data_IF_970574783615
#
_entry.id   IF_970574783615
#
_cell.length_a   1.000
_cell.length_b   1.000
_cell.length_c   1.000
_cell.angle_alpha   90.00
_cell.angle_beta   90.00
_cell.angle_gamma   90.00
#
_symmetry.space_group_name_H-M   'P 1'
#
loop_
_entity.id
_entity.type
_entity.pdbx_description
1 polymer ?
#
# COMPACT_ATOMS: atom_id res chain seq x y z
N UNK A 1 -10.23 -5.21 51.01
CA UNK A 1 -9.19 -4.43 50.70
C UNK A 1 -8.15 -5.92 49.77
N UNK A 2 -7.74 -5.80 48.90
CA UNK A 2 -7.25 -6.49 47.86
C UNK A 2 -6.64 -6.18 46.85
N UNK A 3 -5.67 -6.67 45.68
CA UNK A 3 -5.03 -4.85 45.17
C UNK A 3 -5.51 -4.65 43.79
N UNK A 4 -5.13 -3.65 43.54
CA UNK A 4 -5.77 -3.09 42.72
C UNK A 4 -4.83 -2.30 41.21
N UNK A 5 -4.82 -3.37 40.49
CA UNK A 5 -4.13 -3.54 39.06
C UNK A 5 -3.51 -1.94 38.76
N UNK A 6 -3.10 -0.89 38.69
CA UNK A 6 -3.47 0.17 37.70
C UNK A 6 -2.80 -0.29 36.71
N UNK A 7 -3.13 0.00 35.04
CA UNK A 7 -1.89 -0.31 34.21
C UNK A 7 -1.34 1.11 33.66
N UNK A 8 -0.31 0.57 33.44
CA UNK A 8 0.60 2.19 33.07
C UNK A 8 0.10 2.61 31.52
N UNK A 9 -0.37 3.56 31.52
CA UNK A 9 -0.76 4.49 30.53
C UNK A 9 0.35 4.60 28.93
N UNK A 10 0.75 3.76 28.69
CA UNK A 10 1.64 3.53 27.77
C UNK A 10 1.24 4.58 26.63
N UNK A 11 1.99 5.63 26.37
CA UNK A 11 1.99 6.62 25.63
C UNK A 11 1.83 5.83 23.88
N UNK A 12 1.19 5.82 22.96
CA UNK A 12 0.96 5.30 21.89
C UNK A 12 1.99 5.84 20.73
N UNK A 13 3.18 4.90 21.05
CA UNK A 13 4.38 5.47 19.95
C UNK A 13 4.24 4.28 19.29
N UNK A 14 4.06 5.47 17.85
CA UNK A 14 3.66 4.57 16.33
C UNK A 14 5.09 3.61 16.24
N UNK A 15 4.92 2.31 16.39
CA UNK A 15 6.11 0.99 15.83
C UNK A 15 5.76 1.20 14.09
N UNK A 16 6.49 2.13 13.34
CA UNK A 16 6.45 2.27 12.06
C UNK A 16 7.15 1.13 12.08
N UNK A 17 7.22 -0.10 10.71
CA UNK A 17 7.63 -0.65 10.31
C UNK A 17 9.26 -0.78 10.15
N UNK A 18 9.77 -0.64 10.44
CA UNK A 18 11.50 -0.59 10.24
C UNK A 18 12.06 -2.11 9.73
N UNK A 19 12.14 -1.52 7.96
CA UNK A 19 13.38 -2.47 7.93
C UNK A 19 14.67 -2.15 8.42
N UNK A 20 15.11 -2.63 9.30
CA UNK A 20 16.71 -2.73 9.92
C UNK A 20 17.16 -3.34 8.83
N UNK A 21 17.84 -2.97 7.58
CA UNK A 21 19.09 -3.19 6.95
C UNK A 21 20.14 -3.45 7.62
N UNK A 22 20.33 -4.79 7.80
CA UNK A 22 22.28 -5.13 8.93
C UNK A 22 23.16 -5.04 7.53
N UNK A 23 23.84 -4.16 7.12
CA UNK A 23 25.02 -4.36 6.81
C UNK A 23 26.16 -4.66 7.89
N UNK A 24 27.14 -5.89 6.92
CA UNK A 24 28.16 -5.64 7.49
C UNK A 24 29.57 -5.66 7.24
N UNK A 25 30.25 -4.44 7.70
CA UNK A 25 31.50 -4.36 7.12
C UNK A 25 32.90 -4.36 7.94
N UNK A 26 33.66 -5.46 7.83
CA UNK A 26 34.74 -5.54 8.96
C UNK A 26 34.77 -5.89 10.05
N UNK A 27 33.64 -6.93 10.45
CA UNK A 27 33.14 -7.25 11.99
C UNK A 27 32.52 -6.38 12.76
N UNK A 28 32.41 -5.06 12.39
CA UNK A 28 31.87 -3.99 13.43
C UNK A 28 30.29 -3.63 12.80
N UNK A 29 29.28 -3.75 14.02
CA UNK A 29 27.89 -4.12 13.91
C UNK A 29 27.68 -3.03 13.74
N UNK A 30 27.09 -2.30 12.48
CA UNK A 30 26.58 -0.78 13.02
C UNK A 30 25.00 -0.76 12.85
N UNK A 31 24.60 -0.23 13.75
CA UNK A 31 22.76 0.31 13.58
C UNK A 31 22.47 1.17 13.11
N UNK A 32 21.96 1.36 12.22
CA UNK A 32 21.57 2.16 11.22
C UNK A 32 20.01 2.87 11.90
N UNK A 33 20.25 3.82 13.49
CA UNK A 33 18.81 4.23 13.86
C UNK A 33 18.91 5.35 12.87
N UNK A 34 17.93 5.39 12.02
CA UNK A 34 17.23 6.56 11.42
C UNK A 34 16.41 6.16 10.70
N UNK A 35 15.10 6.59 10.91
CA UNK A 35 13.93 6.13 10.30
C UNK A 35 14.31 6.60 8.70
N UNK A 36 14.36 5.88 8.03
CA UNK A 36 14.57 6.19 6.05
C UNK A 36 13.11 5.89 6.27
N UNK A 37 12.24 6.94 5.86
CA UNK A 37 10.73 6.72 4.94
C UNK A 37 11.00 6.03 3.72
N UNK A 38 10.98 4.93 4.10
CA UNK A 38 11.04 3.39 3.33
C UNK A 38 9.94 2.99 2.11
N UNK A 39 8.69 4.46 2.81
CA UNK A 39 7.71 4.26 1.79
C UNK A 39 7.94 4.19 0.34
N UNK A 40 8.88 4.44 0.17
CA UNK A 40 8.70 4.82 -1.56
C UNK A 40 9.52 3.39 -2.39
N UNK A 41 10.17 2.90 -1.85
CA UNK A 41 10.90 1.93 -3.58
C UNK A 41 9.97 0.47 -3.45
N UNK A 42 9.87 -0.24 -1.90
CA UNK A 42 9.46 -1.29 -1.91
C UNK A 42 7.99 -1.65 -2.72
N UNK A 43 7.21 -0.53 -3.01
CA UNK A 43 5.31 -0.65 -3.12
C UNK A 43 4.96 -0.96 -4.90
N UNK A 44 6.10 -0.33 -5.73
CA UNK A 44 5.53 -0.11 -7.46
C UNK A 44 6.46 -0.85 -7.84
N UNK A 45 7.57 -2.28 -7.16
CA UNK A 45 8.55 -2.50 -7.90
C UNK A 45 8.80 -4.01 -8.46
N UNK A 46 8.61 -4.75 -7.50
CA UNK A 46 8.35 -5.85 -7.79
C UNK A 46 7.92 -6.59 -8.92
N UNK A 47 6.30 -5.83 -8.84
CA UNK A 47 5.27 -5.64 -9.58
C UNK A 47 5.39 -5.23 -10.86
N UNK A 48 5.92 -4.15 -10.89
CA UNK A 48 6.92 -3.93 -12.57
C UNK A 48 7.97 -5.12 -13.29
N UNK A 49 8.37 -5.82 -12.66
CA UNK A 49 9.42 -6.65 -13.33
C UNK A 49 9.00 -7.62 -13.85
N UNK A 50 7.87 -8.44 -13.07
CA UNK A 50 7.28 -9.23 -13.30
C UNK A 50 6.02 -9.10 -14.91
N UNK A 51 5.27 -7.99 -14.40
CA UNK A 51 4.50 -7.39 -15.69
C UNK A 51 5.17 -6.85 -16.74
N UNK A 52 6.72 -6.58 -16.73
CA UNK A 52 7.49 -6.10 -17.88
C UNK A 52 7.86 -7.54 -18.54
N UNK A 53 8.17 -8.66 -17.74
CA UNK A 53 8.06 -10.22 -18.39
C UNK A 53 7.64 -10.44 -19.06
N UNK A 54 6.12 -10.56 -18.43
CA UNK A 54 5.35 -10.98 -19.08
C UNK A 54 3.80 -10.16 -20.38
N UNK A 55 4.61 -9.44 -20.66
CA UNK A 55 4.25 -7.66 -21.59
C UNK A 55 2.88 -7.72 -21.10
N UNK A 56 2.58 -8.26 -19.68
CA UNK A 56 1.05 -7.64 -19.54
C UNK A 56 0.65 -6.27 -19.22
N UNK A 57 -0.48 -5.99 -19.76
CA UNK A 57 -0.78 -4.12 -19.85
C UNK A 57 -1.51 -4.39 -18.35
N UNK A 58 -0.30 -3.63 -17.13
CA UNK A 58 -0.88 -3.62 -16.03
C UNK A 58 -0.70 -2.00 -15.52
N UNK A 59 -1.88 -1.43 -15.14
CA UNK A 59 -1.70 -0.26 -14.28
C UNK A 59 -1.28 -0.31 -12.73
N UNK A 60 -0.84 0.44 -12.46
CA UNK A 60 -0.53 0.63 -10.49
C UNK A 60 -1.05 1.55 -10.10
N UNK A 61 -2.03 2.16 -9.03
CA UNK A 61 -1.85 3.00 -8.15
C UNK A 61 -0.83 3.14 -7.16
N UNK A 62 -0.60 4.57 -6.31
CA UNK A 62 0.44 4.90 -5.60
C UNK A 62 0.01 4.54 -4.41
N UNK A 63 0.42 3.53 -3.08
CA UNK A 63 -0.10 3.50 -1.92
C UNK A 63 -0.12 4.72 -0.85
N UNK A 64 1.27 5.46 -1.64
CA UNK A 64 1.11 6.50 -0.50
C UNK A 64 0.26 7.67 -1.27
N UNK A 65 0.05 7.44 -1.90
CA UNK A 65 -1.68 8.63 -2.40
C UNK A 65 -2.60 8.38 -1.95
N UNK A 66 -3.19 6.67 -1.66
CA UNK A 66 -3.87 6.27 -1.10
C UNK A 66 -4.57 5.99 0.12
N UNK A 67 -3.34 6.04 0.78
CA UNK A 67 -3.39 4.87 2.04
C UNK A 67 -4.11 6.18 3.39
N UNK A 68 -4.60 5.54 4.11
CA UNK A 68 -5.73 6.10 5.22
C UNK A 68 -5.10 7.66 5.73
N UNK A 69 -3.85 7.51 6.52
CA UNK A 69 -3.96 9.28 6.52
C UNK A 69 -3.75 9.89 5.11
N UNK A 70 -4.06 9.88 3.66
CA UNK A 70 -4.11 10.77 2.76
C UNK A 70 -5.82 10.80 2.63
N UNK A 71 -6.29 10.43 3.41
CA UNK A 71 -7.98 10.77 3.39
C UNK A 71 -8.14 10.84 4.96
N UNK A 72 -7.88 10.63 5.74
CA UNK A 72 -7.97 11.25 7.29
C UNK A 72 -7.73 12.29 7.64
N UNK A 73 -8.46 12.97 8.47
CA UNK A 73 -7.72 14.37 9.31
C UNK A 73 -7.47 14.44 10.40
N UNK A 74 -5.80 14.79 10.75
CA UNK A 74 -5.59 14.59 12.09
C UNK A 74 -4.95 16.21 12.53
N UNK A 75 -5.77 17.22 13.84
CA UNK A 75 -5.20 17.70 13.98
C UNK A 75 -4.91 18.25 15.01
N UNK A 76 -3.55 19.09 15.43
CA UNK A 76 -3.40 19.44 16.86
C UNK A 76 -4.24 20.41 17.33
N UNK A 77 -4.47 20.05 18.61
CA UNK A 77 -5.12 21.16 19.56
C UNK A 77 -4.57 22.76 19.10
N UNK A 78 -3.28 22.53 18.86
CA UNK A 78 -2.64 24.03 18.97
C UNK A 78 -2.58 24.47 17.78
N UNK A 79 -3.30 24.31 16.63
CA UNK A 79 -3.34 24.80 15.53
C UNK A 79 -3.91 26.12 15.59
N UNK A 80 -2.88 27.64 14.90
CA UNK A 80 -3.09 29.02 15.07
C UNK A 80 -4.60 28.99 14.74
N UNK A 81 -4.79 28.23 13.78
CA UNK A 81 -6.15 28.41 12.47
C UNK A 81 -7.27 27.88 13.46
N UNK A 82 -7.56 27.09 14.77
CA UNK A 82 -8.36 26.98 15.65
C UNK A 82 -8.38 27.38 16.90
N UNK A 83 -7.66 28.59 16.81
CA UNK A 83 -7.44 29.55 17.89
C UNK A 83 -8.31 30.22 17.87
N UNK A 84 -9.35 30.43 19.65
CA UNK A 84 -10.36 30.99 19.08
C UNK A 84 -11.74 30.67 18.68
N UNK A 85 -11.87 29.56 18.05
CA UNK A 85 -13.07 28.89 17.03
C UNK A 85 -13.99 28.09 18.53
N UNK A 86 -15.29 28.36 17.63
CA UNK A 86 -15.99 27.26 18.66
C UNK A 86 -16.39 25.82 18.59
N UNK A 87 -16.21 24.82 19.26
CA UNK A 87 -16.40 23.70 18.95
C UNK A 87 -17.04 23.09 17.87
N UNK A 88 -18.07 23.97 17.72
CA UNK A 88 -19.01 23.64 15.90
C UNK A 88 -18.40 24.08 15.38
N UNK A 89 -17.38 25.52 14.86
CA UNK A 89 -16.91 26.08 14.02
C UNK A 89 -15.11 25.01 13.87
N UNK A 90 -14.93 24.56 14.59
CA UNK A 90 -14.00 23.40 14.57
C UNK A 90 -13.99 22.05 14.17
N UNK A 91 -15.86 21.54 14.15
CA UNK A 91 -16.01 20.22 14.06
C UNK A 91 -16.49 20.13 11.93
N UNK A 92 -17.03 21.78 11.49
CA UNK A 92 -17.73 21.93 10.52
C UNK A 92 -15.70 22.35 9.81
N UNK A 93 -14.77 23.10 9.88
CA UNK A 93 -13.72 22.96 9.60
C UNK A 93 -13.23 21.38 9.07
N UNK A 94 -13.50 20.59 10.14
CA UNK A 94 -12.23 19.46 9.94
C UNK A 94 -13.43 18.67 9.05
N UNK A 95 -14.60 18.49 8.79
CA UNK A 95 -15.17 18.21 7.80
C UNK A 95 -14.94 18.48 6.34
N UNK A 96 -14.88 20.31 6.75
CA UNK A 96 -14.48 20.75 5.19
C UNK A 96 -13.05 20.25 4.39
N UNK A 97 -12.62 19.75 5.66
CA UNK A 97 -11.08 19.45 5.29
C UNK A 97 -10.70 18.08 4.79
N UNK A 98 -11.35 17.46 5.95
CA UNK A 98 -12.18 15.90 5.54
C UNK A 98 -12.50 15.29 4.14
N UNK A 99 -13.53 16.15 3.45
CA UNK A 99 -13.96 16.28 2.44
C UNK A 99 -13.32 16.46 1.56
N UNK A 100 -11.99 17.51 1.35
CA UNK A 100 -10.98 18.31 0.44
C UNK A 100 -10.33 17.12 0.26
N UNK A 101 -9.90 16.33 1.61
CA UNK A 101 -9.00 15.14 1.37
C UNK A 101 -9.77 13.60 0.33
N UNK A 102 -10.28 13.88 0.86
CA UNK A 102 -11.52 12.61 0.33
C UNK A 102 -11.41 12.81 -1.39
N UNK A 103 -11.80 14.11 -1.57
CA UNK A 103 -12.13 14.67 -2.88
C UNK A 103 -10.44 14.15 -3.79
N UNK A 104 -9.21 14.90 -3.18
CA UNK A 104 -8.02 14.66 -3.60
C UNK A 104 -7.65 13.08 -4.09
N UNK A 105 -7.82 12.22 -2.61
CA UNK A 105 -7.33 10.80 -2.70
C UNK A 105 -8.24 10.19 -4.10
N UNK A 106 -9.69 10.70 -4.56
CA UNK A 106 -10.93 10.12 -5.46
C UNK A 106 -10.42 10.82 -6.90
N UNK A 107 -9.74 12.08 -7.04
CA UNK A 107 -9.40 12.49 -8.41
C UNK A 107 -7.89 11.98 -8.73
N UNK A 108 -7.14 12.01 -7.65
CA UNK A 108 -6.20 11.14 -8.35
C UNK A 108 -6.12 9.88 -9.02
N UNK A 109 -7.15 8.95 -8.29
CA UNK A 109 -7.32 7.42 -8.62
C UNK A 109 -8.29 7.73 -9.79
N UNK A 110 -9.07 8.19 -10.40
CA UNK A 110 -10.13 8.64 -11.26
C UNK A 110 -9.41 8.83 -12.49
N UNK A 111 -8.30 9.88 -12.51
CA UNK A 111 -7.06 10.21 -13.12
C UNK A 111 -6.04 9.41 -13.68
N UNK A 112 -5.55 8.14 -12.29
CA UNK A 112 -5.13 7.36 -13.06
C UNK A 112 -5.43 5.92 -13.60
N UNK A 113 -7.43 5.75 -13.75
CA UNK A 113 -8.02 4.93 -13.97
C UNK A 113 -8.11 5.90 -15.82
N UNK A 114 -7.79 6.99 -16.36
CA UNK A 114 -8.16 7.01 -17.73
C UNK A 114 -6.77 7.25 -18.09
N UNK A 115 -5.73 7.46 -17.28
CA UNK A 115 -4.42 7.41 -17.83
C UNK A 115 -4.09 5.43 -18.28
N UNK A 116 -4.77 4.97 -17.43
CA UNK A 116 -4.30 3.30 -17.71
C UNK A 116 -5.75 2.57 -18.24
N UNK A 117 -6.20 3.04 -19.16
CA UNK A 117 -7.34 3.04 -20.28
C UNK A 117 -6.39 1.66 -20.97
N UNK A 118 -5.48 1.89 -21.60
CA UNK A 118 -5.16 0.88 -22.51
C UNK A 118 -4.18 -0.36 -21.58
N UNK A 119 -4.98 -0.66 -20.30
CA UNK A 119 -4.19 -1.30 -19.22
C UNK A 119 -5.39 -2.03 -19.02
N UNK A 120 -5.64 -3.73 -19.22
CA UNK A 120 -6.21 -4.80 -18.70
C UNK A 120 -6.93 -4.56 -17.33
N UNK A 121 -5.80 -4.03 -16.52
CA UNK A 121 -5.86 -3.91 -14.96
C UNK A 121 -5.73 -2.94 -14.31
N UNK A 122 -6.02 -2.27 -13.43
CA UNK A 122 -5.02 -1.51 -12.39
C UNK A 122 -5.47 -2.65 -11.10
N UNK A 123 -4.04 -2.50 -10.59
CA UNK A 123 -3.69 -3.15 -9.17
C UNK A 123 -3.59 -2.06 -8.04
N UNK A 124 -4.03 -2.08 -6.86
CA UNK A 124 -3.46 -1.03 -5.80
C UNK A 124 -3.22 -1.83 -4.33
N UNK A 125 -1.97 -1.56 -3.31
CA UNK A 125 -2.25 -1.73 -1.89
C UNK A 125 -2.40 -0.38 -1.11
N UNK A 126 -3.87 -0.90 -0.28
CA UNK A 126 -3.65 -0.28 0.42
C UNK A 126 -3.26 -0.41 1.87
N UNK A 127 -3.14 1.07 2.67
CA UNK A 127 -3.36 0.55 4.36
C UNK A 127 -4.10 1.60 4.89
N UNK A 128 -4.44 0.72 5.79
CA UNK A 128 -5.55 1.26 7.01
C UNK A 128 -4.73 0.48 8.12
N UNK A 129 -4.58 1.91 9.15
CA UNK A 129 -4.50 1.07 10.86
C UNK A 129 -3.33 0.18 10.54
N UNK A 130 -2.38 0.55 10.01
CA UNK A 130 -1.11 -0.75 9.95
C UNK A 130 -1.28 -2.40 9.09
N UNK A 131 -2.51 -1.65 8.56
CA UNK A 131 -2.78 -3.39 7.94
C UNK A 131 -3.15 -3.01 6.00
N UNK A 132 -2.09 -4.26 5.83
CA UNK A 132 -2.17 -4.12 4.37
C UNK A 132 -3.37 -5.09 3.50
N UNK A 133 -4.49 -4.48 2.44
CA UNK A 133 -5.30 -5.17 1.27
C UNK A 133 -4.45 -4.96 0.06
N UNK A 134 -4.62 -6.00 -0.96
CA UNK A 134 -4.57 -6.00 -2.61
C UNK A 134 -5.89 -5.44 -2.97
N UNK A 135 -5.69 -4.74 -4.23
CA UNK A 135 -6.86 -4.60 -4.74
C UNK A 135 -6.59 -4.89 -6.09
N UNK A 136 -7.34 -5.61 -7.17
CA UNK A 136 -7.70 -5.71 -8.28
C UNK A 136 -8.87 -5.07 -8.59
N UNK A 137 -8.49 -3.92 -9.84
CA UNK A 137 -9.21 -3.20 -10.35
C UNK A 137 -9.39 -3.42 -11.74
N UNK A 138 -11.11 -3.46 -12.67
CA UNK A 138 -11.13 -3.59 -13.64
C UNK A 138 -11.95 -2.19 -13.72
N UNK A 139 -12.04 -0.74 -14.28
CA UNK A 139 -12.50 0.17 -14.68
C UNK A 139 -13.28 0.19 -15.86
N UNK A 140 -13.12 -0.49 -16.92
CA UNK A 140 -14.19 -0.53 -17.82
C UNK A 140 -14.89 -1.73 -17.62
N UNK A 141 -14.94 -2.96 -16.42
CA UNK A 141 -15.66 -3.67 -16.24
C UNK A 141 -16.99 -3.32 -15.14
N UNK A 142 -16.37 -2.38 -14.40
CA UNK A 142 -17.00 -1.67 -13.41
C UNK A 142 -16.52 -2.66 -11.81
N UNK A 143 -15.90 -3.02 -11.96
CA UNK A 143 -15.27 -4.37 -11.08
C UNK A 143 -14.24 -4.16 -10.02
N UNK A 144 -14.09 -4.17 -8.66
CA UNK A 144 -13.09 -4.17 -7.63
C UNK A 144 -13.19 -5.56 -7.00
N UNK A 145 -12.09 -6.23 -6.77
CA UNK A 145 -11.78 -7.36 -5.93
C UNK A 145 -10.66 -6.71 -4.92
N UNK A 146 -11.69 -7.05 -3.67
CA UNK A 146 -10.36 -7.11 -2.25
C UNK A 146 -10.16 -8.11 -1.90
N UNK A 147 -8.62 -8.13 -2.09
CA UNK A 147 -7.71 -9.25 -1.05
C UNK A 147 -7.48 -9.04 0.34
N UNK A 148 -7.71 -9.65 1.16
CA UNK A 148 -7.38 -9.35 2.88
C UNK A 148 -7.04 -10.92 3.34
N UNK A 149 -5.84 -10.11 3.85
CA UNK A 149 -5.20 -11.73 4.35
C UNK A 149 -6.06 -11.70 5.85
N UNK A 150 -6.29 -10.91 6.44
CA UNK A 150 -6.91 -11.12 7.56
C UNK A 150 -8.85 -11.05 7.87
N UNK A 151 -9.09 -10.58 6.58
CA UNK A 151 -10.56 -11.17 6.61
C UNK A 151 -11.56 -9.77 7.49
N UNK A 152 -10.51 -8.14 7.57
CA UNK A 152 -11.44 -7.14 7.84
C UNK A 152 -12.57 -7.10 7.41
N UNK A 153 -13.81 -6.62 8.31
CA UNK A 153 -14.99 -5.86 7.69
C UNK A 153 -14.69 -5.18 7.00
N UNK A 154 -15.15 -5.30 5.79
CA UNK A 154 -15.63 -3.51 5.29
C UNK A 154 -15.79 -2.12 5.87
N UNK A 155 -16.65 -2.55 6.68
CA UNK A 155 -16.74 -1.20 7.53
C UNK A 155 -15.57 -0.96 8.10
N UNK A 156 -14.31 -1.52 8.34
CA UNK A 156 -13.10 -0.92 8.73
C UNK A 156 -12.24 -0.34 7.46
N UNK A 157 -12.80 -0.38 6.17
CA UNK A 157 -12.10 0.57 4.94
C UNK A 157 -13.28 1.16 4.12
N UNK A 158 -14.10 0.95 4.62
CA UNK A 158 -15.43 1.68 3.83
C UNK A 158 -15.63 2.74 3.15
N UNK A 159 -14.71 3.85 3.85
CA UNK A 159 -14.39 5.14 3.54
C UNK A 159 -13.46 5.15 2.30
N UNK A 160 -12.47 4.49 2.41
CA UNK A 160 -11.94 3.92 1.42
C UNK A 160 -12.75 3.47 0.03
N UNK A 161 -13.51 2.64 -0.05
CA UNK A 161 -14.78 1.81 -1.13
C UNK A 161 -15.19 3.14 -1.51
N UNK A 162 -15.73 3.74 -0.56
CA UNK A 162 -16.54 5.35 -0.94
C UNK A 162 -15.39 6.63 -2.23
N UNK A 163 -14.74 6.41 -1.54
CA UNK A 163 -13.65 7.03 -2.30
C UNK A 163 -13.57 6.36 -3.78
N UNK A 164 -13.44 5.07 -3.98
CA UNK A 164 -13.26 4.02 -4.92
C UNK A 164 -14.77 4.73 -6.08
N UNK A 165 -15.60 4.42 -5.44
CA UNK A 165 -17.03 5.42 -6.09
C UNK A 165 -17.05 6.84 -6.85
N UNK A 166 -16.74 7.24 -5.91
CA UNK A 166 -16.03 8.90 -6.30
C UNK A 166 -15.05 8.27 -7.19
N UNK A 167 -14.06 8.39 -7.42
CA UNK A 167 -13.30 8.09 -8.44
C UNK A 167 -13.81 7.25 -9.51
N UNK A 168 -14.69 6.75 -9.76
CA UNK A 168 -15.04 5.86 -10.78
C UNK A 168 -16.22 6.80 -11.57
N UNK A 169 -17.20 7.39 -10.66
CA UNK A 169 -17.71 8.89 -11.15
C UNK A 169 -17.07 9.14 -12.16
N UNK A 170 -16.04 10.00 -11.30
CA UNK A 170 -14.88 10.93 -12.06
C UNK A 170 -14.56 10.61 -13.29
N UNK A 171 -14.12 9.22 -13.10
CA UNK A 171 -13.40 8.35 -14.18
C UNK A 171 -14.54 8.30 -15.61
N UNK A 172 -15.74 8.23 -15.34
CA UNK A 172 -17.21 7.86 -16.16
C UNK A 172 -17.23 9.49 -16.55
N UNK A 173 -17.44 10.84 -15.86
CA UNK A 173 -17.74 12.08 -15.92
C UNK A 173 -16.69 12.38 -17.25
N UNK A 174 -14.96 12.31 -17.14
CA UNK A 174 -14.31 12.25 -17.84
C UNK A 174 -14.41 11.55 -19.42
N UNK A 175 -15.16 10.98 -19.87
CA UNK A 175 -15.49 9.87 -20.53
C UNK A 175 -14.83 8.72 -20.65
N UNK A 176 -14.41 8.01 -19.37
CA UNK A 176 -13.52 6.91 -19.37
C UNK A 176 -14.48 5.82 -20.10
N UNK A 177 -13.44 4.83 -20.88
CA UNK A 177 -14.10 3.59 -21.55
C UNK A 177 -14.90 2.71 -20.38
N UNK A 178 -15.89 2.25 -21.34
CA UNK A 178 -16.86 1.22 -20.23
C UNK A 178 -17.47 -0.13 -21.60
N UNK A 179 -16.91 -0.94 -20.68
CA UNK A 179 -17.63 -2.21 -21.66
C UNK A 179 -18.98 -2.30 -20.93
N UNK A 180 -19.12 -2.56 -19.70
CA UNK A 180 -20.55 -2.29 -18.86
C UNK A 180 -20.86 -1.15 -18.33
N UNK A 181 -22.33 -0.98 -18.54
CA UNK A 181 -23.22 0.04 -18.47
C UNK A 181 -23.16 0.62 -16.93
N UNK A 182 -22.67 -0.08 -15.84
CA UNK A 182 -23.44 0.18 -14.24
C UNK A 182 -22.87 1.65 -13.86
N UNK A 183 -24.28 1.97 -13.17
CA UNK A 183 -23.98 3.61 -12.50
C UNK A 183 -22.80 3.28 -11.68
N UNK A 184 -22.41 2.26 -10.52
CA UNK A 184 -21.85 2.31 -9.39
C UNK A 184 -20.27 0.89 -10.10
N UNK A 185 -19.11 0.95 -9.05
CA UNK A 185 -18.56 -0.07 -8.98
C UNK A 185 -18.45 -1.01 -8.48
N UNK A 186 -18.67 -2.01 -8.65
CA UNK A 186 -19.30 -3.46 -8.21
C UNK A 186 -18.24 -3.62 -7.09
N UNK A 187 -18.10 -3.77 -5.87
CA UNK A 187 -17.07 -4.39 -4.74
C UNK A 187 -16.96 -5.82 -4.50
N UNK A 188 -16.33 -6.54 -4.87
CA UNK A 188 -15.93 -8.24 -4.21
C UNK A 188 -15.15 -8.23 -3.14
N UNK A 189 -15.88 -8.10 -1.45
CA UNK A 189 -14.90 -7.96 -0.05
C UNK A 189 -15.14 -9.88 -0.18
N UNK A 190 -14.48 -10.24 0.81
CA UNK A 190 -13.99 -11.71 0.99
C UNK A 190 -13.75 -12.26 0.18
N UNK A 191 -13.16 -12.19 -0.28
CA UNK A 191 -12.78 -12.76 -1.80
C UNK A 191 -11.83 -14.33 -1.09
N UNK A 192 -11.64 -15.47 -1.49
CA UNK A 192 -10.93 -16.19 -1.72
C UNK A 192 -9.45 -15.91 -1.73
N UNK A 193 -8.74 -15.94 -0.80
CA UNK A 193 -7.11 -15.35 -1.02
C UNK A 193 -6.29 -16.07 0.45
N UNK A 194 -4.82 -16.54 -0.12
CA UNK A 194 -4.00 -16.73 1.33
C UNK A 194 -4.45 -16.06 2.64
N UNK A 195 -4.21 -16.28 3.93
CA UNK A 195 -4.56 -16.09 4.77
C UNK A 195 -3.48 -15.44 5.84
N UNK A 196 -3.33 -14.43 6.36
CA UNK A 196 -1.82 -14.51 7.24
C UNK A 196 -2.35 -15.23 9.00
N UNK A 197 -1.88 -15.62 9.18
CA UNK A 197 -1.71 -15.83 10.65
C UNK A 197 -2.35 -14.70 11.74
N UNK A 198 -3.37 -14.70 12.40
CA UNK A 198 -3.77 -13.80 13.67
C UNK A 198 -2.76 -13.70 13.82
N UNK A 199 -2.77 -12.03 14.77
CA UNK A 199 -1.32 -11.64 15.37
C UNK A 199 -0.04 -11.44 14.74
N UNK A 200 0.11 -11.68 13.88
CA UNK A 200 1.29 -11.41 12.76
C UNK A 200 1.42 -9.82 12.06
N UNK A 201 2.74 -9.88 11.50
CA UNK A 201 2.68 -8.41 11.09
C UNK A 201 3.22 -8.17 9.78
N UNK A 202 2.13 -9.56 8.84
CA UNK A 202 2.94 -10.21 7.53
C UNK A 202 2.10 -9.52 6.26
N UNK A 203 0.64 -8.41 6.93
CA UNK A 203 -0.37 -8.19 5.78
C UNK A 203 0.54 -7.83 4.61
N UNK A 204 1.46 -6.65 5.06
CA UNK A 204 2.64 -5.90 3.53
C UNK A 204 2.96 -6.78 2.51
N UNK A 205 3.66 -8.35 2.91
CA UNK A 205 4.31 -9.56 2.30
C UNK A 205 3.03 -9.83 1.64
N UNK A 206 2.10 -10.23 2.33
CA UNK A 206 0.85 -10.64 1.35
C UNK A 206 -0.03 -9.80 0.52
N UNK A 207 0.24 -9.09 0.63
CA UNK A 207 -0.14 -7.98 -0.78
C UNK A 207 0.67 -7.89 -1.66
N UNK A 208 1.71 -7.67 -0.93
CA UNK A 208 3.25 -7.45 -2.10
C UNK A 208 2.95 -8.56 -3.15
N UNK A 209 2.56 -10.12 -2.49
CA UNK A 209 2.38 -11.50 -3.32
C UNK A 209 1.15 -11.33 -3.87
N UNK A 210 0.30 -10.46 -3.56
CA UNK A 210 -1.22 -10.91 -3.97
C UNK A 210 -1.30 -10.20 -5.52
N UNK A 211 -0.19 -8.69 -5.86
CA UNK A 211 -0.55 -8.19 -6.89
C UNK A 211 0.58 -8.54 -7.72
N UNK A 212 1.84 -9.10 -7.63
CA UNK A 212 2.53 -10.33 -8.20
C UNK A 212 2.36 -11.40 -8.86
N UNK A 213 1.48 -12.13 -8.24
CA UNK A 213 0.72 -13.15 -8.75
C UNK A 213 -0.96 -12.87 -9.05
N UNK A 214 -1.20 -11.60 -9.61
CA UNK A 214 -2.37 -11.69 -9.22
C UNK A 214 -3.17 -12.33 -10.50
N UNK A 215 -2.48 -12.97 -11.47
CA UNK A 215 -3.10 -13.71 -12.67
C UNK A 215 -3.91 -14.99 -11.82
N UNK A 216 -3.36 -15.47 -10.61
CA UNK A 216 -4.28 -16.20 -9.46
C UNK A 216 -5.57 -16.10 -9.24
N UNK A 217 -5.37 -14.52 -8.77
CA UNK A 217 -6.47 -13.84 -8.09
C UNK A 217 -7.65 -13.00 -9.39
N UNK A 218 -7.61 -13.59 -10.13
CA UNK A 218 -8.31 -12.93 -11.77
C UNK A 218 -9.28 -14.12 -12.47
N UNK A 219 -9.59 -15.63 -12.16
CA UNK A 219 -10.33 -16.19 -11.85
C UNK A 219 -11.36 -16.28 -10.81
N UNK A 220 -12.88 -16.54 -11.51
CA UNK A 220 -13.93 -16.88 -10.63
C UNK A 220 -13.58 -17.11 -9.39
N UNK A 221 -14.31 -17.41 -8.13
CA UNK A 221 -13.72 -17.61 -6.81
C UNK A 221 -14.03 -19.32 -6.71
N UNK A 222 -15.20 -19.89 -7.60
CA UNK A 222 -15.10 -20.83 -7.30
C UNK A 222 -14.03 -22.20 -7.89
N UNK A 223 -13.17 -21.25 -9.08
CA UNK A 223 -12.27 -21.97 -9.87
C UNK A 223 -10.88 -21.95 -8.91
N UNK A 224 -11.12 -21.09 -7.99
CA UNK A 224 -9.79 -20.90 -6.99
C UNK A 224 -9.19 -22.17 -6.50
N UNK A 225 -8.01 -22.72 -6.27
CA UNK A 225 -7.73 -24.20 -5.91
C UNK A 225 -7.43 -23.64 -4.36
N UNK A 226 -8.23 -24.83 -3.80
CA UNK A 226 -8.56 -24.69 -2.03
C UNK A 226 -7.68 -24.07 -1.44
N UNK A 227 -6.45 -24.63 -1.75
CA UNK A 227 -4.89 -24.02 -1.36
C UNK A 227 -4.91 -22.29 -1.20
N UNK A 228 -5.33 -21.62 -2.19
CA UNK A 228 -5.39 -20.27 -2.18
C UNK A 228 -6.25 -19.39 -1.68
N UNK A 229 -7.51 -20.47 -1.13
CA UNK A 229 -8.68 -19.94 -0.67
C UNK A 229 -8.67 -19.40 0.60
N UNK A 230 -7.80 -20.02 1.30
CA UNK A 230 -8.01 -19.61 3.25
C UNK A 230 -6.53 -20.35 3.97
N UNK A 231 -5.13 -20.82 3.23
CA UNK A 231 -3.80 -21.48 3.67
C UNK A 231 -2.90 -19.87 3.93
N UNK A 232 -2.08 -20.10 4.71
CA UNK A 232 -1.48 -19.17 4.85
C UNK A 232 0.26 -19.54 4.33
N UNK A 233 0.96 -18.64 3.86
CA UNK A 233 2.40 -19.14 3.04
C UNK A 233 2.74 -19.33 4.73
N UNK A 234 3.93 -20.50 3.89
CA UNK A 234 4.94 -20.84 5.05
C UNK A 234 5.69 -20.76 4.94
N UNK A 235 6.93 -20.73 6.48
CA UNK A 235 7.95 -19.76 6.24
C UNK A 235 8.65 -19.69 5.05
N UNK A 236 8.60 -20.36 4.52
CA UNK A 236 9.77 -20.42 2.89
C UNK A 236 9.09 -19.25 1.97
N UNK A 237 7.96 -19.31 1.63
CA UNK A 237 7.34 -18.18 0.72
C UNK A 237 7.22 -17.39 1.25
N UNK A 238 7.64 -17.02 2.87
CA UNK A 238 7.18 -15.36 3.21
C UNK A 238 9.05 -15.45 2.73
N UNK A 239 9.81 -15.79 3.55
CA UNK A 239 11.27 -15.55 3.52
C UNK A 239 12.14 -15.74 1.52
N UNK A 240 11.19 -16.32 0.83
CA UNK A 240 11.44 -15.98 -0.88
C UNK A 240 10.88 -14.33 -0.88
N UNK A 241 9.64 -14.19 -0.35
CA UNK A 241 9.04 -12.74 -0.67
C UNK A 241 10.06 -12.02 -0.08
N UNK A 242 10.39 -12.21 0.91
CA UNK A 242 11.30 -11.14 1.84
C UNK A 242 12.69 -10.91 0.81
N UNK A 243 13.41 -12.56 0.28
CA UNK A 243 14.40 -12.30 -0.64
C UNK A 243 14.36 -11.24 -1.88
N UNK A 244 13.37 -11.43 -2.46
CA UNK A 244 13.06 -10.78 -3.72
C UNK A 244 12.67 -9.09 -3.34
N UNK A 245 12.20 -9.02 -2.30
CA UNK A 245 11.99 -7.55 -2.15
C UNK A 245 13.17 -6.81 -1.96
N UNK A 246 14.15 -7.85 -0.95
CA UNK A 246 15.15 -6.95 -0.58
C UNK A 246 16.37 -6.96 -2.03
N UNK A 247 16.24 -8.00 -2.29
CA UNK A 247 16.84 -7.54 -4.11
C UNK A 247 16.59 -6.74 -5.25
N UNK A 248 14.56 -6.82 -5.29
CA UNK A 248 14.15 -6.09 -5.86
C UNK A 248 14.99 -4.01 -5.09
N UNK A 249 14.61 -4.19 -4.15
CA UNK A 249 14.61 -2.15 -3.31
C UNK A 249 16.85 -2.03 -3.94
N UNK A 250 17.44 -3.21 -3.26
CA UNK A 250 18.36 -3.02 -3.93
C UNK A 250 19.21 -2.69 -4.82
N UNK A 251 18.93 -3.68 -5.52
CA UNK A 251 18.81 -3.50 -7.17
C UNK A 251 18.42 -1.84 -7.88
N UNK A 252 16.76 -2.04 -7.78
CA UNK A 252 16.57 -1.25 -8.45
C UNK A 252 16.22 0.07 -7.99
N UNK A 253 16.03 0.48 -6.67
CA UNK A 253 16.09 1.59 -6.03
C UNK A 253 17.19 1.84 -4.70
N UNK A 254 18.01 1.30 -4.96
CA UNK A 254 19.39 1.87 -3.86
C UNK A 254 20.62 1.87 -4.78
N UNK A 255 20.33 1.09 -5.97
CA UNK A 255 21.84 1.09 -6.69
C UNK A 255 21.69 2.40 -7.71
N UNK A 256 22.76 3.15 -7.90
CA UNK A 256 22.93 4.15 -8.63
C UNK A 256 22.31 3.67 -10.61
N UNK A 257 22.40 2.50 -10.98
CA UNK A 257 21.85 2.03 -11.98
C UNK A 257 20.16 1.98 -11.77
N UNK A 258 19.67 1.69 -10.65
CA UNK A 258 18.70 1.30 -10.28
C UNK A 258 17.82 1.79 -11.11
N UNK A 259 16.01 1.58 -11.62
CA UNK A 259 15.30 2.09 -12.32
C UNK A 259 14.50 3.05 -11.82
N UNK A 260 14.56 2.67 -10.38
CA UNK A 260 13.78 3.99 -8.98
C UNK A 260 14.43 4.45 -8.69
N UNK A 261 16.31 4.32 -9.05
CA UNK A 261 16.99 5.24 -8.33
C UNK A 261 16.88 6.97 -8.39
N UNK A 262 16.63 7.29 -6.65
CA UNK A 262 16.62 8.70 -6.50
C UNK A 262 17.73 9.43 -6.81
N UNK A 263 18.17 10.11 -7.98
CA UNK A 263 19.32 11.25 -8.24
C UNK A 263 18.98 12.33 -7.16
N UNK A 264 18.48 12.81 -7.09
CA UNK A 264 18.01 13.91 -6.14
C UNK A 264 18.28 13.83 -4.53
N UNK A 265 17.81 12.90 -3.86
CA UNK A 265 17.49 12.02 -2.62
C UNK A 265 18.88 11.87 -2.09
N UNK A 266 18.67 11.87 -0.81
CA UNK A 266 19.84 11.60 0.33
C UNK A 266 20.88 10.77 0.04
N UNK A 267 20.11 9.29 -0.32
CA UNK A 267 20.59 8.02 -0.85
C UNK A 267 21.82 8.84 -2.16
N UNK A 268 21.81 9.38 -2.82
CA UNK A 268 22.19 9.71 -3.97
C UNK A 268 23.86 10.65 -3.77
N UNK A 269 23.25 11.73 -2.88
CA UNK A 269 23.89 12.95 -2.27
C UNK A 269 25.02 12.45 -1.11
N UNK A 270 24.60 11.73 -0.05
CA UNK A 270 25.43 11.95 1.01
C UNK A 270 26.26 10.29 0.89
N UNK A 271 27.50 11.24 1.04
CA UNK A 271 28.61 9.42 1.15
C UNK A 271 28.69 8.33 1.99
N UNK A 272 28.26 9.10 3.01
CA UNK A 272 27.49 7.78 3.88
C UNK A 272 27.17 6.44 3.53
N UNK A 273 26.43 6.88 2.13
CA UNK A 273 25.36 6.00 1.20
C UNK A 273 26.12 5.49 0.03
N UNK A 274 27.60 5.93 -0.36
CA UNK A 274 28.51 4.99 -1.39
C UNK A 274 28.47 3.82 -1.20
N UNK A 275 28.53 2.91 -0.41
CA UNK A 275 28.96 1.48 -0.53
C UNK A 275 27.80 0.72 -1.05
N UNK A 276 26.05 1.55 -0.07
CA UNK A 276 25.10 0.67 -0.66
C UNK A 276 24.16 1.23 -1.99
N UNK A 277 24.82 2.08 -2.64
CA UNK A 277 24.43 2.50 -3.63
C UNK A 277 25.47 2.14 -4.98
N UNK A 278 26.90 2.17 -4.61
CA UNK A 278 27.71 1.25 -5.41
C UNK A 278 28.00 -0.24 -5.05
N UNK A 279 27.62 -0.80 -4.24
CA UNK A 279 27.71 -1.80 -4.47
C UNK A 279 27.34 -3.18 -5.14
N UNK A 280 28.03 -4.19 -5.71
CA UNK A 280 28.08 -4.85 -6.84
C UNK A 280 27.19 -5.85 -6.74
N UNK A 281 25.95 -5.80 -7.67
CA UNK A 281 24.71 -6.69 -7.93
C UNK A 281 25.04 -8.00 -7.90
N UNK A 282 26.76 -8.76 -7.91
CA UNK A 282 26.87 -10.27 -6.83
C UNK A 282 26.36 -9.86 -5.70
N UNK A 283 25.10 -9.91 -4.77
CA UNK A 283 24.93 -11.05 -4.03
C UNK A 283 25.75 -12.28 -4.29
N UNK A 284 26.01 -13.11 -2.53
CA UNK A 284 25.76 -14.53 -2.76
C UNK A 284 24.24 -14.83 -3.05
#
# INVERSE_FOLDING_TARGET
MGPTATYPTRTMSTRHQVIVVQARNGGKRMRVNKVIRTTFPVRKGMQYMDAKKLKEPIGFLDPTRICQTQHTVQLSPQLEQLKDKTPEEIAEYKKGLHKQKLINVAQYIGRAFLHFQNKRVVLAAYNFNDHYIGLIIYPKHCTVTVLDPLDYSHDSYKQFLTILQYAYKYYKFKGGEQIRSREKLLVHTYWPCHKQPRGTVLSGYYACEFLRVNGRYRVNPEDLPREEQQTSFDNTAIKNIQRDLYHFIHRECCHVEGKFFDKEGALATSDKYKNLRECSNAMP
#
